data_IF_530251410641
#
_entry.id   IF_530251410641
#
_cell.length_a   1.000
_cell.length_b   1.000
_cell.length_c   1.000
_cell.angle_alpha   90.00
_cell.angle_beta   90.00
_cell.angle_gamma   90.00
#
_symmetry.space_group_name_H-M   'P 1'
#
loop_
_entity.id
_entity.type
_entity.pdbx_description
1 polymer ?
#
# COMPACT_ATOMS: atom_id res chain seq x y z
N UNK A 1 -5.61 11.57 3.08
CA UNK A 1 -6.78 10.53 3.36
C UNK A 1 -6.42 9.26 3.27
N UNK A 2 -6.51 8.09 4.08
CA UNK A 2 -5.54 7.07 3.46
C UNK A 2 -6.78 5.92 3.14
N UNK A 3 -6.35 5.06 2.59
CA UNK A 3 -7.26 4.43 1.22
C UNK A 3 -6.62 3.17 1.17
N UNK A 4 -6.85 1.90 0.96
CA UNK A 4 -6.88 0.19 0.72
C UNK A 4 -7.51 0.51 -0.98
N UNK A 5 -6.18 -0.03 -1.47
CA UNK A 5 -6.55 -0.30 -3.20
C UNK A 5 -6.68 -1.93 -3.27
N UNK A 6 -7.46 -2.53 -3.15
CA UNK A 6 -7.54 -4.20 -3.67
C UNK A 6 -7.26 -4.59 -4.91
N UNK A 7 -6.93 -5.72 -5.34
CA UNK A 7 -6.43 -6.43 -6.19
C UNK A 7 -7.97 -6.61 -7.48
N UNK A 8 -8.85 -6.32 -6.80
CA UNK A 8 -10.20 -6.13 -8.22
C UNK A 8 -10.07 -5.08 -8.48
N UNK A 9 -9.76 -4.09 -7.91
CA UNK A 9 -9.51 -2.76 -8.68
C UNK A 9 -10.37 -1.50 -7.40
N UNK A 10 -11.14 -2.40 -6.58
CA UNK A 10 -11.95 -1.73 -5.58
C UNK A 10 -11.05 -0.53 -4.40
N UNK A 11 -11.15 0.58 -4.59
CA UNK A 11 -10.97 1.12 -3.65
C UNK A 11 -11.78 1.68 -2.44
N UNK A 12 -10.91 1.61 -1.38
CA UNK A 12 -11.49 1.80 0.39
C UNK A 12 -11.32 2.96 0.77
N UNK A 13 -11.98 4.17 1.14
CA UNK A 13 -11.24 4.69 2.16
C UNK A 13 -11.21 3.98 3.54
N UNK A 14 -9.87 4.29 4.49
CA UNK A 14 -9.79 3.50 5.86
C UNK A 14 -8.99 4.78 6.39
N UNK A 15 -9.25 4.47 7.89
CA UNK A 15 -9.06 5.19 9.06
C UNK A 15 -8.09 4.34 9.97
N UNK A 16 -7.29 4.94 10.52
CA UNK A 16 -6.45 4.09 11.79
C UNK A 16 -7.68 4.28 12.85
N UNK A 17 -7.51 2.87 13.94
CA UNK A 17 -8.05 2.37 14.74
C UNK A 17 -7.87 3.06 16.05
N UNK A 18 -7.13 3.82 16.37
CA UNK A 18 -6.46 4.33 17.35
C UNK A 18 -6.50 6.61 16.81
N UNK A 19 -7.00 6.59 15.42
CA UNK A 19 -7.70 7.90 14.87
C UNK A 19 -6.52 8.74 14.93
N UNK A 20 -4.99 8.25 14.63
CA UNK A 20 -4.21 8.65 14.07
C UNK A 20 -2.80 8.44 13.38
N UNK A 21 -2.41 7.11 13.58
CA UNK A 21 -1.88 6.21 13.13
C UNK A 21 -2.66 5.12 13.23
N UNK A 22 -1.41 4.14 12.19
CA UNK A 22 -1.95 2.65 11.59
C UNK A 22 -0.65 2.00 12.65
N UNK A 23 -0.94 1.29 13.22
CA UNK A 23 -0.31 0.45 14.28
C UNK A 23 0.41 -0.50 13.11
N UNK A 24 1.62 -1.12 13.03
CA UNK A 24 2.05 -2.48 12.26
C UNK A 24 1.29 -3.61 11.99
N UNK A 25 0.46 -4.05 12.82
CA UNK A 25 -0.37 -4.92 12.65
C UNK A 25 -1.80 -4.56 12.05
N UNK A 26 -2.22 -3.43 12.10
CA UNK A 26 -2.87 -3.08 11.18
C UNK A 26 -3.01 -2.77 9.93
N UNK A 27 -1.73 -2.32 9.48
CA UNK A 27 -1.03 -3.01 8.04
C UNK A 27 -0.67 -4.25 7.85
N UNK A 28 -0.18 -5.00 8.51
CA UNK A 28 0.22 -6.16 8.13
C UNK A 28 -1.41 -6.93 8.22
N UNK A 29 -2.34 -6.45 8.78
CA UNK A 29 -3.51 -7.26 8.40
C UNK A 29 -4.40 -6.71 6.76
N UNK A 30 -4.15 -5.62 6.24
CA UNK A 30 -4.63 -5.18 5.30
C UNK A 30 -3.52 -5.68 4.05
N UNK A 31 -2.34 -5.72 3.92
CA UNK A 31 -1.54 -5.79 2.52
C UNK A 31 -1.01 -7.69 2.83
N UNK A 32 -1.11 -8.26 4.31
CA UNK A 32 -1.27 -9.37 3.99
C UNK A 32 -0.09 -10.07 4.47
N UNK A 33 0.70 -9.51 5.34
CA UNK A 33 2.36 -10.56 5.18
C UNK A 33 3.13 -9.34 5.94
N UNK A 34 4.56 -9.43 6.25
CA UNK A 34 5.42 -8.30 6.26
C UNK A 34 5.08 -7.03 5.32
N UNK A 35 6.03 -6.13 5.80
CA UNK A 35 5.34 -5.19 4.73
C UNK A 35 6.60 -4.52 5.03
N UNK A 36 6.61 -3.93 3.48
CA UNK A 36 7.24 -2.64 2.91
C UNK A 36 6.94 -1.24 2.71
N UNK A 37 7.58 -0.12 3.24
CA UNK A 37 6.89 1.14 2.49
C UNK A 37 7.42 1.58 1.51
N UNK A 38 7.08 2.35 0.60
CA UNK A 38 7.44 2.88 -0.85
C UNK A 38 6.69 4.11 -0.43
N UNK A 39 8.28 5.14 -0.48
CA UNK A 39 7.63 6.85 -0.45
C UNK A 39 7.40 7.16 -1.82
N UNK A 40 5.80 7.62 -1.70
CA UNK A 40 5.24 8.46 -3.38
C UNK A 40 6.00 9.30 -3.55
N UNK A 41 6.12 10.37 -2.11
CA UNK A 41 6.79 11.46 -2.40
C UNK A 41 7.02 12.09 -0.72
N UNK A 42 7.32 13.05 -0.78
CA UNK A 42 7.53 13.37 0.83
C UNK A 42 6.49 13.47 1.72
N UNK A 43 4.96 13.20 2.16
CA UNK A 43 3.85 13.36 2.66
C UNK A 43 2.91 11.75 1.80
N UNK A 44 3.53 10.79 1.43
CA UNK A 44 2.42 9.87 0.77
C UNK A 44 3.21 8.59 0.82
N UNK A 45 2.79 7.26 0.79
CA UNK A 45 3.64 6.24 1.34
C UNK A 45 2.51 5.49 1.58
N UNK A 46 2.79 4.27 0.55
CA UNK A 46 2.65 2.74 -0.16
C UNK A 46 3.06 2.09 1.37
N UNK A 47 1.93 1.31 1.65
CA UNK A 47 2.44 0.02 2.48
C UNK A 47 1.58 -0.91 1.51
N UNK A 48 2.69 -2.20 1.54
CA UNK A 48 2.49 -3.08 0.80
C UNK A 48 2.84 -4.20 1.27
N UNK A 49 2.86 -5.85 0.82
CA UNK A 49 3.69 -6.76 1.67
C UNK A 49 4.90 -7.14 0.67
N UNK A 50 5.81 -6.81 1.81
CA UNK A 50 7.31 -7.40 1.09
C UNK A 50 7.34 -8.55 0.41
N UNK A 51 6.56 -10.11 0.84
CA UNK A 51 6.78 -11.45 0.10
C UNK A 51 6.01 -11.54 -0.84
N UNK A 52 5.08 -10.02 -1.15
CA UNK A 52 3.66 -10.58 -2.31
C UNK A 52 3.95 -11.09 -3.63
N UNK A 53 5.34 -10.67 -4.18
CA UNK A 53 5.84 -11.40 -5.64
C UNK A 53 5.80 -12.99 -5.14
N UNK A 54 6.86 -13.01 -4.39
CA UNK A 54 7.50 -14.43 -4.06
C UNK A 54 6.10 -15.28 -3.80
N UNK A 55 5.17 -14.86 -3.22
CA UNK A 55 3.97 -15.24 -1.97
C UNK A 55 2.96 -15.70 -3.84
N UNK A 56 3.40 -14.85 -4.71
CA UNK A 56 2.25 -15.05 -5.86
C UNK A 56 1.06 -14.33 -6.08
N UNK A 57 1.47 -13.56 -5.42
CA UNK A 57 -0.11 -12.16 -5.10
C UNK A 57 -0.71 -11.73 -6.08
N UNK A 58 -1.70 -11.63 -6.54
CA UNK A 58 -2.57 -10.84 -7.57
C UNK A 58 -1.97 -9.94 -8.07
N UNK A 59 -1.72 -9.48 -9.58
CA UNK A 59 -1.35 -8.21 -9.78
C UNK A 59 -2.49 -7.11 -9.03
N UNK A 60 -1.73 -6.07 -8.80
CA UNK A 60 -2.90 -5.24 -8.46
C UNK A 60 -2.32 -3.65 -9.46
N UNK A 61 -3.66 -3.53 -10.46
CA UNK A 61 -3.25 -2.78 -11.84
C UNK A 61 -3.09 -1.22 -11.33
N UNK A 62 -4.49 -0.90 -10.04
CA UNK A 62 -4.28 0.68 -9.76
C UNK A 62 -3.50 0.88 -8.86
N UNK A 63 -2.97 0.10 -8.03
CA UNK A 63 -1.74 -0.09 -6.92
C UNK A 63 -0.31 0.47 -7.95
N UNK A 64 -0.09 -0.63 -8.86
CA UNK A 64 0.86 -0.43 -9.98
C UNK A 64 1.03 1.03 -10.42
N UNK A 65 -0.69 1.47 -11.11
CA UNK A 65 -0.44 2.27 -12.29
C UNK A 65 0.07 3.95 -11.03
N UNK A 66 -0.37 3.73 -9.63
CA UNK A 66 0.10 4.76 -9.16
C UNK A 66 1.33 4.88 -8.69
N UNK A 67 2.04 3.61 -8.14
CA UNK A 67 3.49 3.75 -7.85
C UNK A 67 4.37 4.30 -9.48
N UNK A 68 3.55 3.94 -10.65
CA UNK A 68 4.15 4.33 -11.92
C UNK A 68 4.19 5.93 -12.19
N UNK A 69 2.92 6.37 -11.83
CA UNK A 69 2.90 7.78 -11.67
C UNK A 69 4.10 8.84 -10.52
N UNK A 70 4.65 7.94 -9.67
CA UNK A 70 5.71 8.54 -9.04
C UNK A 70 6.98 8.04 -9.58
N UNK A 71 7.12 6.83 -10.07
CA UNK A 71 8.12 6.23 -10.50
C UNK A 71 8.11 5.96 -12.07
N UNK A 72 8.14 7.06 -13.00
CA UNK A 72 8.16 6.60 -14.15
C UNK A 72 9.19 5.87 -15.39
N UNK A 73 9.99 5.87 -14.73
CA UNK A 73 11.23 5.01 -14.87
C UNK A 73 11.40 3.36 -14.75
N UNK A 74 10.27 3.13 -13.85
CA UNK A 74 10.66 1.95 -13.23
C UNK A 74 9.49 1.18 -14.04
N UNK A 75 9.75 -0.26 -14.54
CA UNK A 75 9.23 -1.02 -14.72
C UNK A 75 8.27 -1.97 -14.25
N UNK A 76 8.44 -2.01 -12.78
CA UNK A 76 8.12 -3.00 -11.30
C UNK A 76 6.60 -2.63 -11.44
N UNK A 77 6.05 -3.38 -10.81
CA UNK A 77 4.41 -3.78 -10.72
C UNK A 77 4.09 -4.26 -9.17
N UNK A 78 3.19 -3.91 -8.89
CA UNK A 78 2.75 -3.99 -7.13
C UNK A 78 1.66 -5.43 -7.42
N UNK A 79 1.59 -6.17 -6.30
CA UNK A 79 0.84 -7.26 -6.11
C UNK A 79 -0.08 -7.09 -4.60
N UNK A 80 -0.96 -7.82 -4.67
CA UNK A 80 -1.87 -7.93 -3.44
C UNK A 80 -2.46 -6.50 -3.35
N UNK A 81 -2.91 -6.27 -1.87
CA UNK A 81 -3.70 -5.33 -0.98
C UNK A 81 -2.93 -4.46 -0.97
N UNK A 82 -3.08 -2.99 -1.16
CA UNK A 82 -2.15 -2.28 -0.57
C UNK A 82 -2.60 -0.92 0.20
N UNK A 83 -2.23 -0.36 0.91
CA UNK A 83 -2.61 0.88 2.08
C UNK A 83 -1.97 2.00 1.59
N UNK A 84 -2.81 2.87 1.04
CA UNK A 84 -2.35 4.20 0.55
C UNK A 84 -2.59 5.18 1.99
N UNK A 85 -1.29 5.16 2.71
CA UNK A 85 -1.88 7.03 3.60
C UNK A 85 -0.45 8.04 3.83
N UNK A 86 -0.94 9.00 4.26
CA UNK A 86 0.25 9.82 4.86
C UNK A 86 1.59 9.43 5.58
N UNK A 87 2.46 9.68 5.46
CA UNK A 87 3.70 9.06 5.88
C UNK A 87 3.52 9.68 7.64
N UNK A 88 2.78 10.47 8.01
CA UNK A 88 2.73 11.00 9.27
C UNK A 88 1.71 9.77 9.82
N UNK A 89 0.62 8.95 8.59
CA UNK A 89 0.37 8.29 9.90
C UNK A 89 0.58 6.63 10.11
N UNK A 90 1.96 6.85 10.31
CA UNK A 90 2.58 4.99 10.27
C UNK A 90 3.30 5.30 11.37
N UNK A 91 3.28 4.76 12.34
CA UNK A 91 3.93 4.31 13.72
C UNK A 91 4.96 3.30 13.44
#
# INVERSE_FOLDING_TARGET
>A
MAKIIKTDGTCLPVHPSNGTDFSLKEMQAIVGGYIELVELNDTNTIVLNEEGKLNGLPLNIEATRVFRSYYPGSNDFIVGNVLICKTEQIL
#
